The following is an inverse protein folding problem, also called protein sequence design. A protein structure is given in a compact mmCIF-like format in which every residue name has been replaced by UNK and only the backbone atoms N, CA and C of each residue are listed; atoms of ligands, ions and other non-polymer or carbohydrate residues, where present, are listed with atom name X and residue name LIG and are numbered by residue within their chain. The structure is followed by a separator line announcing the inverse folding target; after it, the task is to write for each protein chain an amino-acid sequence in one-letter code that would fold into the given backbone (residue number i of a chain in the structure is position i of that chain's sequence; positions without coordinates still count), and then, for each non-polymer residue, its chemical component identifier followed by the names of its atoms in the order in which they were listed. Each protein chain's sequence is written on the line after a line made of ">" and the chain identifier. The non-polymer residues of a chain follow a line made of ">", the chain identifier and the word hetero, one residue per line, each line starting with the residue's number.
data_IF_181620508843
#
_entry.id   IF_181620508843
#
_cell.length_a   1.000
_cell.length_b   1.000
_cell.length_c   1.000
_cell.angle_alpha   90.00
_cell.angle_beta   90.00
_cell.angle_gamma   90.00
#
_symmetry.space_group_name_H-M   'P 1'
#
loop_
_entity.id
_entity.type
_entity.pdbx_description
1 polymer ?
#
# COMPACT_ATOMS: atom_id res chain seq x y z
N UNK A 1 -5.78 -10.30 -14.85
CA UNK A 1 -5.72 -11.41 -14.72
C UNK A 1 -5.98 -11.61 -12.77
N UNK A 2 -6.48 -12.29 -12.46
CA UNK A 2 -6.87 -12.32 -10.93
C UNK A 2 -6.68 -13.85 -10.50
N UNK A 3 -6.50 -14.04 -8.75
CA UNK A 3 -6.94 -14.73 -7.89
C UNK A 3 -7.80 -14.81 -6.56
N UNK A 4 -7.95 -15.43 -6.15
CA UNK A 4 -8.19 -15.51 -4.75
C UNK A 4 -9.64 -15.69 -4.90
N UNK A 5 -10.60 -15.26 -3.64
CA UNK A 5 -11.92 -15.87 -3.57
C UNK A 5 -12.92 -14.91 -3.98
N UNK A 6 -12.97 -13.67 -4.70
CA UNK A 6 -13.50 -12.67 -5.36
C UNK A 6 -13.45 -13.16 -7.21
N UNK A 7 -14.58 -13.08 -8.06
CA UNK A 7 -14.65 -12.99 -9.30
C UNK A 7 -15.19 -12.09 -9.63
N UNK A 8 -14.19 -11.86 -11.37
CA UNK A 8 -14.13 -10.86 -12.12
C UNK A 8 -15.26 -11.25 -13.39
N UNK A 9 -16.31 -10.52 -13.24
CA UNK A 9 -17.18 -10.20 -14.07
C UNK A 9 -17.19 -9.82 -15.60
N UNK A 10 -16.70 -8.54 -15.58
CA UNK A 10 -16.79 -7.76 -17.00
C UNK A 10 -15.66 -6.24 -17.15
N UNK A 11 -15.44 -6.56 -17.79
CA UNK A 11 -13.96 -5.71 -18.15
C UNK A 11 -14.89 -4.22 -18.90
N UNK A 12 -14.47 -3.04 -18.89
CA UNK A 12 -15.12 -1.64 -18.89
C UNK A 12 -14.26 -1.04 -19.41
N UNK A 13 -13.52 -0.40 -20.70
CA UNK A 13 -12.89 0.58 -21.58
C UNK A 13 -13.50 2.11 -21.76
N UNK A 14 -12.81 2.80 -20.77
CA UNK A 14 -13.41 4.40 -20.73
C UNK A 14 -12.19 5.24 -21.52
N UNK A 15 -13.08 6.54 -21.91
CA UNK A 15 -12.13 7.78 -22.65
C UNK A 15 -12.81 8.58 -21.73
N UNK A 16 -12.16 8.99 -20.11
CA UNK A 16 -12.34 9.65 -19.33
C UNK A 16 -13.91 9.18 -18.96
N UNK A 17 -14.63 9.88 -18.56
CA UNK A 17 -16.23 9.41 -18.54
C UNK A 17 -17.19 8.48 -19.55
N UNK A 18 -16.73 8.44 -20.42
CA UNK A 18 -16.97 8.10 -22.12
C UNK A 18 -17.15 6.43 -21.71
N UNK A 19 -17.58 5.35 -21.31
CA UNK A 19 -18.00 4.28 -22.18
C UNK A 19 -17.76 3.97 -23.77
N UNK A 20 -15.99 3.54 -23.82
CA UNK A 20 -15.56 2.77 -25.33
C UNK A 20 -15.89 1.72 -25.74
N UNK A 21 -16.54 1.01 -24.46
CA UNK A 21 -16.67 -0.93 -24.84
C UNK A 21 -16.19 -1.83 -23.15
N UNK A 22 -17.08 -2.75 -23.85
CA UNK A 22 -16.90 -3.60 -22.43
C UNK A 22 -16.91 -5.59 -22.92
N UNK A 23 -16.69 -6.04 -22.26
CA UNK A 23 -16.52 -7.76 -22.47
C UNK A 23 -16.75 -8.34 -21.20
N UNK A 24 -17.37 -9.37 -21.02
CA UNK A 24 -17.34 -10.27 -20.26
C UNK A 24 -15.99 -10.81 -20.14
N UNK A 25 -15.53 -10.70 -18.77
CA UNK A 25 -13.98 -11.29 -18.60
C UNK A 25 -14.42 -13.62 -18.76
N UNK A 26 -13.99 -14.17 -19.57
CA UNK A 26 -13.57 -15.44 -19.57
C UNK A 26 -13.36 -15.93 -18.33
N UNK A 27 -13.59 -16.94 -17.20
CA UNK A 27 -13.31 -17.09 -16.03
C UNK A 27 -12.01 -18.00 -15.99
N UNK A 28 -11.56 -19.03 -17.44
CA UNK A 28 -10.53 -19.92 -17.45
C UNK A 28 -9.42 -19.27 -18.04
N UNK A 29 -9.75 -18.08 -18.87
CA UNK A 29 -8.76 -17.34 -19.75
C UNK A 29 -8.11 -16.47 -18.98
N UNK A 30 -9.14 -15.08 -18.26
CA UNK A 30 -9.04 -14.22 -17.62
C UNK A 30 -9.04 -12.76 -18.03
N UNK A 31 -9.30 -13.01 -19.71
CA UNK A 31 -9.30 -12.15 -20.75
C UNK A 31 -10.58 -11.83 -20.71
N UNK A 32 -11.04 -10.27 -21.28
CA UNK A 32 -12.47 -10.01 -21.86
C UNK A 32 -11.90 -9.23 -23.02
N UNK A 33 -12.50 -9.79 -24.00
CA UNK A 33 -12.63 -9.16 -25.58
C UNK A 33 -13.64 -8.41 -25.78
N UNK A 34 -12.92 -6.88 -25.72
CA UNK A 34 -13.98 -5.95 -26.36
C UNK A 34 -14.24 -5.93 -28.02
N UNK A 35 -15.31 -6.05 -28.19
CA UNK A 35 -15.33 -6.69 -29.69
C UNK A 35 -16.43 -5.18 -30.58
N UNK A 36 -16.10 -4.76 -31.00
CA UNK A 36 -16.98 -3.25 -32.13
C UNK A 36 -16.14 -2.31 -31.56
N UNK A 37 -14.88 -1.69 -31.12
CA UNK A 37 -14.62 -0.61 -30.50
C UNK A 37 -14.29 0.12 -31.46
N UNK A 38 -14.70 1.08 -32.25
CA UNK A 38 -14.40 1.79 -33.47
C UNK A 38 -13.88 3.51 -32.33
N UNK A 39 -12.54 3.06 -32.08
CA UNK A 39 -11.93 4.19 -31.39
C UNK A 39 -10.59 4.46 -32.46
N UNK A 40 -10.80 6.44 -32.58
CA UNK A 40 -9.94 6.78 -33.79
C UNK A 40 -8.91 7.54 -32.73
N UNK A 41 -7.36 7.17 -32.64
CA UNK A 41 -6.48 7.79 -31.98
C UNK A 41 -5.65 8.74 -33.32
N UNK A 42 -5.71 9.82 -33.25
CA UNK A 42 -5.26 10.37 -34.23
C UNK A 42 -3.42 10.54 -34.48
N UNK A 43 -2.80 10.52 -35.49
CA UNK A 43 -1.67 10.44 -35.72
C UNK A 43 -0.79 11.03 -34.57
N UNK A 44 0.30 10.85 -33.92
CA UNK A 44 1.55 11.60 -32.86
C UNK A 44 0.40 11.94 -31.70
N UNK A 45 -0.80 11.51 -31.41
CA UNK A 45 -1.36 11.99 -30.02
C UNK A 45 -1.10 10.40 -29.35
N UNK A 46 -1.46 11.10 -28.08
CA UNK A 46 -1.53 9.80 -26.47
C UNK A 46 -2.34 10.37 -26.08
N UNK A 47 -3.69 8.98 -26.04
CA UNK A 47 -4.86 8.93 -25.24
C UNK A 47 -4.60 8.30 -23.82
N UNK A 48 -4.61 8.57 -22.93
CA UNK A 48 -5.03 7.57 -21.59
C UNK A 48 -6.26 7.09 -21.43
N UNK A 49 -6.33 5.54 -21.66
CA UNK A 49 -7.46 4.87 -21.40
C UNK A 49 -7.55 4.51 -20.17
N UNK A 50 -8.93 4.35 -19.25
CA UNK A 50 -9.02 3.65 -18.42
C UNK A 50 -9.67 2.58 -18.13
N UNK A 51 -8.84 1.30 -17.57
CA UNK A 51 -9.88 -0.14 -18.00
C UNK A 51 -10.74 -0.25 -16.16
N UNK A 52 -12.23 -0.30 -15.93
CA UNK A 52 -12.94 -0.42 -14.82
C UNK A 52 -13.34 -1.98 -15.02
N UNK A 53 -13.35 -2.32 -14.16
CA UNK A 53 -13.60 -4.31 -13.97
C UNK A 53 -14.60 -4.47 -12.86
N UNK A 54 -15.69 -5.05 -13.22
CA UNK A 54 -17.08 -5.53 -12.05
C UNK A 54 -16.63 -6.79 -11.15
N UNK A 55 -15.96 -6.88 -10.19
CA UNK A 55 -16.07 -7.74 -8.98
C UNK A 55 -17.03 -8.00 -8.20
N UNK A 56 -17.04 -9.30 -8.18
CA UNK A 56 -18.40 -10.08 -7.30
C UNK A 56 -18.05 -11.25 -6.30
N UNK A 57 -18.74 -11.50 -5.34
CA UNK A 57 -18.50 -12.50 -4.15
C UNK A 57 -17.00 -12.61 -3.72
N UNK A 58 -16.32 -11.32 -3.60
CA UNK A 58 -15.44 -11.46 -2.76
C UNK A 58 -15.47 -11.58 -1.23
N UNK A 59 -14.70 -12.36 -0.27
CA UNK A 59 -15.27 -12.68 0.71
C UNK A 59 -13.46 -11.90 1.81
N UNK A 60 -13.49 -12.78 3.04
CA UNK A 60 -12.81 -12.59 3.57
C UNK A 60 -11.20 -12.93 3.36
N UNK A 61 -11.49 -14.10 2.03
CA UNK A 61 -9.58 -13.98 1.87
C UNK A 61 -9.59 -12.75 0.62
N UNK A 62 -8.23 -12.37 0.36
CA UNK A 62 -7.97 -11.55 -0.67
C UNK A 62 -7.87 -11.81 -1.78
N UNK A 63 -8.27 -11.45 -3.03
CA UNK A 63 -8.61 -11.48 -4.48
C UNK A 63 -7.92 -9.79 -5.00
N UNK A 64 -6.64 -10.49 -5.53
CA UNK A 64 -5.65 -9.42 -6.01
C UNK A 64 -6.09 -9.50 -7.50
N UNK A 65 -5.98 -8.45 -8.28
CA UNK A 65 -6.29 -8.33 -9.95
C UNK A 65 -5.35 -7.49 -10.35
N UNK A 66 -5.01 -7.29 -11.46
CA UNK A 66 -4.09 -6.86 -12.31
C UNK A 66 -4.41 -6.66 -13.88
N UNK A 67 -4.81 -5.44 -14.37
CA UNK A 67 -5.14 -5.28 -15.65
C UNK A 67 -3.63 -4.95 -16.86
N UNK A 68 -3.67 -6.14 -17.44
CA UNK A 68 -2.71 -5.84 -18.52
C UNK A 68 -2.48 -5.74 -20.17
N UNK A 69 -2.37 -4.87 -20.88
CA UNK A 69 -2.56 -4.77 -22.01
C UNK A 69 -0.82 -5.34 -22.86
N UNK A 70 -1.17 -5.89 -23.87
CA UNK A 70 0.13 -6.39 -24.01
C UNK A 70 -0.02 -5.99 -25.81
N UNK A 71 0.94 -5.75 -26.97
CA UNK A 71 1.22 -5.62 -28.36
C UNK A 71 0.47 -6.19 -28.97
N UNK A 72 -0.19 -7.54 -28.51
CA UNK A 72 -1.13 -8.61 -29.20
C UNK A 72 -2.78 -8.32 -28.83
N UNK A 73 -2.94 -7.74 -27.95
CA UNK A 73 -4.22 -7.36 -27.13
C UNK A 73 -4.79 -6.36 -28.29
N UNK A 74 -4.83 -5.17 -28.67
CA UNK A 74 -5.53 -4.19 -29.75
C UNK A 74 -5.40 -5.03 -31.58
N UNK A 75 -6.64 -4.87 -31.77
CA UNK A 75 -6.72 -4.72 -33.27
C UNK A 75 -6.70 -3.72 -34.22
N UNK A 76 -5.44 -2.99 -34.83
CA UNK A 76 -5.73 -1.52 -35.04
C UNK A 76 -5.12 -1.73 -36.57
N UNK A 77 -5.87 -0.99 -37.59
CA UNK A 77 -5.37 -0.22 -38.77
C UNK A 77 -5.14 1.33 -38.73
N UNK A 78 -4.81 1.71 -39.98
CA UNK A 78 -4.70 3.17 -40.43
C UNK A 78 -5.81 3.77 -41.03
N UNK A 79 -5.95 4.69 -40.92
CA UNK A 79 -7.41 5.54 -42.02
C UNK A 79 -7.14 4.85 -43.34
N UNK A 80 -6.14 3.98 -43.76
CA UNK A 80 -6.81 3.40 -45.25
C UNK A 80 -7.05 1.73 -45.24
N UNK A 81 -6.70 1.18 -43.99
CA UNK A 81 -7.22 0.01 -43.97
C UNK A 81 -6.24 -0.91 -43.68
N UNK A 82 -4.99 -0.80 -43.92
CA UNK A 82 -3.64 -1.39 -43.18
C UNK A 82 -3.49 -1.06 -41.83
N UNK A 83 -2.94 -2.86 -41.14
CA UNK A 83 -2.77 -3.09 -40.23
C UNK A 83 -1.60 -2.63 -39.74
N UNK A 84 -1.63 -1.63 -38.84
CA UNK A 84 -0.45 -1.32 -37.42
C UNK A 84 -0.22 -2.50 -36.81
N UNK A 85 1.02 -2.84 -36.67
CA UNK A 85 1.47 -3.35 -35.53
C UNK A 85 2.20 -2.38 -34.16
N UNK A 86 0.92 -2.95 -33.01
CA UNK A 86 1.33 -2.41 -31.96
C UNK A 86 2.50 -2.86 -31.47
N UNK A 87 3.18 -2.19 -30.45
CA UNK A 87 4.28 -2.18 -29.70
C UNK A 87 3.91 -2.04 -28.07
N UNK A 88 5.00 -2.53 -27.38
CA UNK A 88 4.58 -1.91 -26.29
C UNK A 88 3.96 -3.19 -25.54
N UNK A 89 4.23 -3.04 -23.73
CA UNK A 89 3.08 -3.19 -22.51
C UNK A 89 3.24 -2.43 -21.96
N UNK A 90 1.77 -2.93 -20.62
CA UNK A 90 1.58 -1.98 -20.05
C UNK A 90 0.90 -2.87 -18.93
N UNK A 91 1.20 -3.08 -17.58
CA UNK A 91 0.68 -3.61 -16.49
C UNK A 91 0.08 -2.69 -15.34
N UNK A 92 -0.95 -3.22 -14.79
CA UNK A 92 -1.18 -1.84 -13.76
C UNK A 92 -0.72 -2.41 -12.17
N UNK A 93 -0.76 -1.37 -11.38
CA UNK A 93 -0.75 -1.84 -9.66
C UNK A 93 -1.46 -2.93 -9.75
N UNK A 94 -0.81 -3.61 -8.71
CA UNK A 94 -2.14 -4.81 -8.61
C UNK A 94 -3.08 -4.40 -7.20
N UNK A 95 -4.67 -4.52 -7.52
CA UNK A 95 -5.92 -4.12 -6.45
C UNK A 95 -6.26 -5.33 -5.96
N UNK A 96 -6.10 -4.89 -4.63
CA UNK A 96 -6.51 -6.35 -3.50
C UNK A 96 -7.86 -5.68 -3.26
N UNK A 97 -8.68 -7.04 -3.30
CA UNK A 97 -10.09 -6.93 -3.24
C UNK A 97 -10.58 -7.82 -2.10
N UNK A 98 -11.68 -7.39 -1.07
CA UNK A 98 -11.88 -8.32 -0.23
C UNK A 98 -13.52 -7.65 0.62
N UNK A 99 -13.93 -8.55 0.73
CA UNK A 99 -15.52 -8.15 1.66
C UNK A 99 -15.37 -6.90 2.88
N UNK A 100 -14.55 -7.68 3.61
CA UNK A 100 -14.03 -6.72 5.00
C UNK A 100 -12.36 -6.39 5.05
N UNK A 101 -12.39 -5.49 5.59
CA UNK A 101 -11.00 -5.35 5.72
C UNK A 101 -10.93 -3.34 5.94
N UNK A 102 -9.34 -2.75 6.61
CA UNK A 102 -9.27 -1.77 6.79
C UNK A 102 -9.37 -0.80 5.07
N UNK A 103 -9.40 -0.07 5.19
CA UNK A 103 -8.95 1.16 3.76
C UNK A 103 -7.71 1.60 5.05
N UNK A 104 -6.71 2.17 4.48
CA UNK A 104 -5.39 2.97 4.70
C UNK A 104 -5.16 4.12 3.69
N UNK A 105 -5.13 5.26 4.75
CA UNK A 105 -4.85 6.45 3.75
C UNK A 105 -3.66 7.29 4.53
N UNK A 106 -2.34 7.46 3.90
CA UNK A 106 -1.07 8.18 4.56
C UNK A 106 -1.72 9.46 3.86
N UNK A 107 -2.03 10.56 5.49
CA UNK A 107 -2.56 11.49 5.26
C UNK A 107 -0.90 12.48 5.57
N UNK A 108 -0.08 12.11 6.18
CA UNK A 108 1.19 12.83 6.36
C UNK A 108 2.33 11.77 7.16
N UNK A 109 3.06 12.13 6.49
CA UNK A 109 4.82 11.63 6.61
C UNK A 109 6.13 12.89 7.32
N UNK A 110 6.96 12.31 8.49
CA UNK A 110 8.24 13.29 8.43
C UNK A 110 8.91 12.64 9.00
N UNK A 111 10.14 13.29 9.31
CA UNK A 111 11.58 12.49 10.14
C UNK A 111 12.04 13.63 10.18
N UNK A 112 12.50 13.42 11.74
CA UNK A 112 13.51 13.95 12.05
C UNK A 112 14.54 13.82 12.81
N UNK A 113 15.65 14.28 13.25
CA UNK A 113 17.26 13.44 13.53
C UNK A 113 16.91 14.33 15.32
N UNK A 114 17.12 13.78 16.48
CA UNK A 114 17.76 13.95 17.67
C UNK A 114 18.76 14.86 17.91
N UNK A 115 18.57 15.81 18.61
CA UNK A 115 19.28 16.70 18.78
C UNK A 115 20.74 16.62 19.70
N UNK A 116 20.79 15.37 20.27
CA UNK A 116 22.10 15.18 20.55
C UNK A 116 23.13 14.60 19.84
N UNK A 117 24.43 15.15 20.01
CA UNK A 117 25.62 14.96 19.07
C UNK A 117 26.54 13.15 19.55
N UNK A 118 26.40 12.57 18.59
CA UNK A 118 27.28 11.38 18.67
C UNK A 118 28.63 11.85 19.23
N UNK A 119 28.79 11.67 20.47
CA UNK A 119 30.20 11.91 20.82
C UNK A 119 30.93 10.85 21.94
N UNK A 120 31.86 10.65 21.34
CA UNK A 120 33.12 8.91 21.93
C UNK A 120 32.45 7.52 22.40
N UNK A 121 31.60 7.36 21.40
CA UNK A 121 30.99 6.19 21.87
C UNK A 121 29.68 6.61 23.41
N UNK A 122 29.42 7.70 23.41
CA UNK A 122 28.90 7.72 24.91
C UNK A 122 27.65 8.49 24.90
N UNK A 123 27.60 9.17 23.55
CA UNK A 123 25.82 9.42 23.13
C UNK A 123 25.37 8.68 22.28
N UNK A 124 24.57 8.62 21.72
CA UNK A 124 23.35 8.56 20.42
C UNK A 124 22.84 9.31 19.86
N UNK A 125 23.10 9.42 18.57
CA UNK A 125 21.76 10.26 17.56
C UNK A 125 20.79 9.52 17.39
N UNK A 126 19.52 9.94 17.31
CA UNK A 126 18.37 9.41 16.79
C UNK A 126 17.75 9.80 15.95
N UNK A 127 17.33 9.04 15.34
CA UNK A 127 15.80 9.19 13.61
C UNK A 127 14.70 9.32 14.38
N UNK A 128 13.50 10.16 14.22
CA UNK A 128 12.45 9.74 14.20
C UNK A 128 11.68 10.29 13.03
N UNK A 129 10.69 8.61 13.07
CA UNK A 129 9.71 9.00 11.84
C UNK A 129 8.68 9.42 12.39
N UNK A 130 7.35 9.68 11.93
CA UNK A 130 5.92 10.21 12.42
C UNK A 130 5.57 9.81 11.15
N UNK A 131 4.02 9.22 11.06
CA UNK A 131 3.42 9.19 9.81
C UNK A 131 1.98 9.47 10.45
N UNK A 132 1.43 9.80 9.69
CA UNK A 132 -0.15 9.82 10.36
C UNK A 132 -1.02 9.11 9.10
N UNK A 133 -1.50 8.02 9.60
CA UNK A 133 -2.62 7.15 8.59
C UNK A 133 -3.83 6.79 9.34
N UNK A 134 -4.90 7.17 8.19
CA UNK A 134 -6.11 6.91 8.35
C UNK A 134 -6.89 5.79 8.06
N UNK A 135 -7.27 5.08 9.14
CA UNK A 135 -7.63 3.90 8.94
C UNK A 135 -9.23 4.10 8.68
N UNK A 136 -10.05 3.25 7.82
CA UNK A 136 -11.51 3.22 8.05
C UNK A 136 -11.69 1.84 7.89
N UNK A 137 -12.55 1.20 8.87
CA UNK A 137 -13.38 -0.16 8.46
C UNK A 137 -14.43 -0.19 7.34
N UNK A 138 -14.40 -1.06 7.00
CA UNK A 138 -15.44 -1.37 5.70
C UNK A 138 -15.86 -2.83 5.60
N UNK A 139 -16.75 -2.90 5.29
CA UNK A 139 -17.69 -3.80 4.96
C UNK A 139 -17.68 -5.08 6.64
N UNK A 140 -17.40 -4.90 7.58
CA UNK A 140 -17.34 -5.15 9.25
C UNK A 140 -16.65 -4.53 10.25
N UNK A 141 -16.84 -4.59 11.15
CA UNK A 141 -15.66 -4.17 12.13
C UNK A 141 -14.31 -4.71 12.01
N UNK A 142 -13.27 -3.95 12.75
CA UNK A 142 -11.77 -4.78 12.71
C UNK A 142 -10.73 -4.40 13.32
N UNK A 143 -10.85 -5.31 14.02
CA UNK A 143 -9.60 -5.05 15.42
C UNK A 143 -7.90 -5.27 15.26
N UNK A 144 -7.73 -4.32 16.06
CA UNK A 144 -6.20 -3.82 15.72
C UNK A 144 -5.23 -4.24 17.41
N UNK A 145 -4.40 -4.70 17.17
CA UNK A 145 -3.62 -4.47 18.55
C UNK A 145 -3.00 -3.45 18.91
N UNK A 146 -2.74 -2.91 20.13
CA UNK A 146 -2.33 -1.62 20.72
C UNK A 146 -0.82 -2.11 20.36
N UNK A 147 0.04 -0.80 20.89
CA UNK A 147 1.52 -1.10 20.83
C UNK A 147 2.21 -2.21 21.88
N UNK A 148 0.98 -2.40 23.26
CA UNK A 148 1.23 -3.53 24.35
C UNK A 148 1.00 -5.58 23.70
N UNK A 149 0.59 -4.79 22.37
CA UNK A 149 0.16 -6.47 21.63
C UNK A 149 0.98 -7.25 21.50
N UNK A 150 1.27 -8.67 21.72
CA UNK A 150 2.04 -9.58 20.79
C UNK A 150 2.21 -9.56 19.29
N UNK A 151 1.08 -9.11 18.69
CA UNK A 151 0.37 -8.60 17.64
C UNK A 151 0.26 -7.01 17.36
N UNK A 152 0.82 -6.20 17.30
CA UNK A 152 1.09 -4.97 17.08
C UNK A 152 0.18 -4.29 16.28
N UNK A 153 -0.69 -3.40 15.73
CA UNK A 153 -1.26 -2.78 14.16
C UNK A 153 0.30 -2.26 13.94
N UNK A 154 1.07 -1.74 14.06
CA UNK A 154 2.51 -1.52 14.46
C UNK A 154 3.37 -2.02 15.35
N UNK A 155 4.57 -2.45 14.68
CA UNK A 155 5.80 -3.03 15.39
C UNK A 155 6.86 -2.28 15.16
N UNK A 156 8.00 -2.56 15.84
CA UNK A 156 9.32 -1.75 15.78
C UNK A 156 9.93 -2.83 14.92
N UNK A 157 10.01 -3.89 14.22
CA UNK A 157 10.66 -4.41 13.51
C UNK A 157 10.97 -4.59 12.58
N UNK A 158 11.77 -4.81 11.02
CA UNK A 158 12.48 -4.43 10.07
C UNK A 158 10.62 -4.87 9.14
N UNK A 159 10.03 -5.46 9.74
CA UNK A 159 8.81 -5.99 8.96
C UNK A 159 7.71 -5.02 8.91
N UNK A 160 7.71 -4.15 10.08
CA UNK A 160 6.58 -2.85 9.54
C UNK A 160 7.17 -1.23 9.14
N UNK A 161 8.34 -1.09 9.77
CA UNK A 161 9.81 -0.13 9.40
C UNK A 161 10.88 -0.32 8.82
N UNK A 162 11.00 -0.20 7.59
CA UNK A 162 12.38 0.21 7.09
C UNK A 162 13.23 1.32 7.08
N UNK A 163 14.42 1.07 7.60
CA UNK A 163 15.00 2.58 7.32
C UNK A 163 15.52 2.69 5.54
N UNK A 164 15.83 3.53 4.99
CA UNK A 164 16.22 3.42 3.82
C UNK A 164 17.72 4.40 3.74
N UNK A 165 18.66 4.05 3.18
CA UNK A 165 20.16 4.24 3.09
C UNK A 165 20.57 4.35 2.13
N UNK A 166 20.71 6.25 1.45
CA UNK A 166 20.67 6.51 -0.05
C UNK A 166 19.71 5.66 -1.37
N UNK A 167 19.02 5.86 -0.57
CA UNK A 167 17.33 5.34 -1.04
C UNK A 167 17.18 3.68 -1.42
N UNK A 168 17.94 2.93 -0.61
CA UNK A 168 18.33 1.62 -0.67
C UNK A 168 17.82 1.05 0.58
N UNK A 169 17.12 -0.15 0.69
CA UNK A 169 16.12 -0.66 1.80
C UNK A 169 17.86 -1.02 2.47
N UNK A 170 17.93 -0.85 4.19
CA UNK A 170 19.28 -1.11 4.48
C UNK A 170 18.43 -1.90 5.72
N UNK A 171 18.78 -3.06 6.15
CA UNK A 171 18.38 -3.57 7.66
C UNK A 171 19.60 -3.03 8.81
N UNK A 172 18.36 -1.94 9.10
CA UNK A 172 19.35 -1.14 10.28
C UNK A 172 19.24 -2.34 11.64
N UNK A 173 20.47 -2.95 12.09
CA UNK A 173 21.08 -3.59 13.17
C UNK A 173 21.39 -2.65 14.63
N UNK A 174 20.19 -1.76 14.54
CA UNK A 174 20.22 -0.89 15.79
C UNK A 174 18.74 -1.14 16.76
N UNK A 175 19.15 -0.72 18.13
CA UNK A 175 17.45 -0.63 18.69
C UNK A 175 16.88 0.29 17.84
N UNK A 176 15.65 -0.13 18.18
CA UNK A 176 14.12 0.71 17.15
C UNK A 176 12.79 0.24 18.54
N UNK A 177 12.14 1.54 18.29
CA UNK A 177 10.94 1.37 19.09
C UNK A 177 9.68 2.21 17.98
N UNK A 178 9.03 1.83 18.26
CA UNK A 178 7.44 1.79 17.86
C UNK A 178 6.62 2.34 18.97
N UNK A 179 5.67 3.87 18.71
CA UNK A 179 5.22 4.14 19.76
C UNK A 179 3.63 4.74 18.73
N UNK A 180 2.24 4.62 19.07
CA UNK A 180 1.37 4.75 18.59
C UNK A 180 -0.17 4.97 19.61
N UNK A 181 -0.86 5.86 19.46
CA UNK A 181 -1.80 5.73 20.60
C UNK A 181 -2.94 5.14 20.64
N UNK A 182 -3.85 4.24 21.44
CA UNK A 182 -4.90 3.89 20.59
C UNK A 182 -5.63 4.91 21.37
N UNK A 183 -6.96 4.85 19.58
CA UNK A 183 -7.92 5.93 19.29
C UNK A 183 -9.23 5.85 20.53
N UNK A 184 -9.35 6.93 21.00
CA UNK A 184 -10.49 6.77 21.70
C UNK A 184 -12.05 7.27 21.04
N UNK A 185 -13.38 6.95 20.97
CA UNK A 185 -14.71 7.44 20.69
C UNK A 185 -15.67 6.58 21.11
N UNK A 186 -16.87 7.22 20.71
CA UNK A 186 -17.95 5.72 20.36
C UNK A 186 -17.81 5.29 18.88
N UNK A 187 -16.73 5.04 17.97
CA UNK A 187 -16.39 4.42 17.71
C UNK A 187 -15.67 3.13 17.61
N UNK A 188 -14.98 3.60 18.54
CA UNK A 188 -13.73 2.78 19.09
C UNK A 188 -14.57 2.01 20.45
N UNK A 189 -14.15 0.52 20.09
CA UNK A 189 -14.46 -0.25 21.93
C UNK A 189 -13.22 -1.00 22.40
N UNK A 190 -12.64 -0.97 23.13
CA UNK A 190 -11.92 -0.88 24.28
C UNK A 190 -12.32 -1.98 25.01
N UNK A 191 -13.92 -1.64 25.76
CA UNK A 191 -13.85 -3.00 26.59
C UNK A 191 -13.73 -3.97 26.39
N UNK A 192 -13.79 -4.96 27.56
CA UNK A 192 -13.33 -5.83 27.24
C UNK A 192 -12.61 -7.16 26.54
N UNK A 193 -11.87 -5.70 25.76
CA UNK A 193 -10.55 -6.17 24.72
C UNK A 193 -9.08 -5.95 25.76
N UNK A 194 -7.97 -7.10 25.62
CA UNK A 194 -6.64 -6.90 26.21
C UNK A 194 -5.81 -6.33 24.75
N UNK A 195 -5.59 -5.25 25.69
CA UNK A 195 -3.93 -4.87 24.59
C UNK A 195 -4.69 -4.84 23.23
N UNK A 196 -6.06 -4.25 22.55
CA UNK A 196 -6.44 -4.84 21.27
C UNK A 196 -7.65 -3.36 21.51
N UNK A 197 -8.08 -2.90 20.34
CA UNK A 197 -9.33 -1.66 20.19
C UNK A 197 -10.01 -2.32 18.88
N UNK A 198 -11.09 -2.24 18.66
CA UNK A 198 -12.01 -2.56 17.58
C UNK A 198 -12.84 -0.76 16.85
N UNK A 199 -12.33 -1.13 15.57
CA UNK A 199 -12.69 0.25 14.64
C UNK A 199 -14.17 -0.64 14.67
N UNK A 200 -14.98 0.24 14.52
CA UNK A 200 -16.93 -0.09 14.11
C UNK A 200 -17.07 -0.08 12.85
N UNK A 201 -17.68 -0.40 12.00
CA UNK A 201 -17.99 -0.79 10.64
C UNK A 201 -18.51 0.58 10.36
N UNK A 202 -17.61 1.38 9.01
CA UNK A 202 -18.42 2.62 8.30
C UNK A 202 -17.05 3.94 9.25
N UNK A 203 -17.00 3.47 9.96
CA UNK A 203 -15.95 4.39 10.84
C UNK A 203 -14.73 4.70 10.22
N UNK A 204 -13.70 6.11 10.69
CA UNK A 204 -12.73 6.33 10.39
C UNK A 204 -12.00 7.05 11.44
N UNK A 205 -10.78 6.60 11.91
CA UNK A 205 -9.74 7.49 12.97
C UNK A 205 -8.44 7.79 12.37
N UNK A 206 -7.83 8.54 12.45
CA UNK A 206 -6.40 8.80 12.08
C UNK A 206 -5.66 8.37 13.44
N UNK A 207 -4.64 7.71 13.18
CA UNK A 207 -3.27 7.29 13.44
C UNK A 207 -1.94 7.64 13.78
N UNK A 208 -1.52 9.15 14.56
CA UNK A 208 0.01 8.79 14.34
C UNK A 208 0.84 7.74 15.36
N UNK A 209 1.62 7.76 14.00
CA UNK A 209 2.75 6.45 14.53
C UNK A 209 4.06 7.14 14.55
N UNK A 210 4.75 6.37 15.84
CA UNK A 210 6.38 7.38 15.81
C UNK A 210 7.31 5.63 15.48
N UNK A 211 8.43 5.97 14.51
CA UNK A 211 9.07 4.75 14.78
C UNK A 211 10.64 5.60 15.41
N UNK A 212 11.93 5.05 15.67
CA UNK A 212 12.22 5.50 15.99
C UNK A 212 13.47 4.66 16.07
N UNK A 213 14.94 5.06 15.11
CA UNK A 213 16.29 4.26 15.41
C UNK A 213 17.33 5.20 15.64
N UNK A 214 18.36 4.14 16.47
CA UNK A 214 19.41 4.71 16.82
C UNK A 214 20.48 5.08 15.64
N UNK A 215 21.47 6.32 15.36
CA UNK A 215 22.55 5.97 14.60
C UNK A 215 23.71 5.31 15.17
N UNK A 216 23.44 4.28 15.79
CA UNK A 216 24.86 3.26 16.51
C UNK A 216 24.04 1.62 15.78
N UNK A 217 24.96 0.86 15.41
CA UNK A 217 24.51 -0.72 15.24
C UNK A 217 24.63 -1.29 16.82
N UNK A 218 24.05 -2.38 16.93
CA UNK A 218 24.02 -3.03 18.02
C UNK A 218 25.57 -3.10 18.70
N UNK A 219 26.51 -3.49 17.85
CA UNK A 219 27.77 -3.18 18.51
C UNK A 219 28.46 -1.99 18.64
N UNK A 220 27.64 -1.13 18.62
CA UNK A 220 28.11 0.13 19.41
C UNK A 220 28.67 1.54 18.60
N UNK A 221 28.95 0.99 16.75
CA UNK A 221 29.64 1.27 15.95
C UNK A 221 28.75 2.31 15.42
N UNK A 222 29.14 3.44 14.97
CA UNK A 222 28.02 4.30 14.04
C UNK A 222 28.08 4.08 13.06
N UNK A 223 26.12 4.25 12.59
CA UNK A 223 26.11 4.08 11.60
C UNK A 223 27.02 5.09 10.20
N UNK A 224 27.10 4.64 9.18
CA UNK A 224 27.33 5.66 8.29
C UNK A 224 26.77 6.73 7.65
N UNK A 225 27.74 7.85 7.49
CA UNK A 225 26.99 9.28 7.55
C UNK A 225 26.76 9.15 6.03
N UNK A 226 25.18 9.21 6.10
CA UNK A 226 24.70 9.60 4.54
C UNK A 226 23.15 9.66 4.94
N UNK A 227 22.22 9.73 3.82
CA UNK A 227 20.79 9.80 3.68
C UNK A 227 20.33 8.86 4.22
N UNK A 228 19.57 9.27 5.12
CA UNK A 228 18.43 8.15 5.94
C UNK A 228 16.78 8.62 5.60
N UNK A 229 16.00 7.93 5.50
CA UNK A 229 14.50 7.69 5.43
C UNK A 229 14.19 6.58 6.02
N UNK A 230 12.82 7.00 6.73
CA UNK A 230 12.09 5.12 7.06
C UNK A 230 10.75 5.45 5.99
N UNK A 231 10.56 3.86 5.76
CA UNK A 231 9.34 3.76 5.26
C UNK A 231 8.06 2.63 6.22
N UNK A 232 7.30 3.46 5.90
CA UNK A 232 6.26 2.22 6.89
C UNK A 232 5.58 1.24 5.61
N UNK A 233 6.00 -0.08 6.24
CA UNK A 233 6.19 -1.36 5.25
C UNK A 233 4.91 -2.20 5.71
N UNK A 234 4.28 -2.46 6.93
CA UNK A 234 3.23 -3.07 6.70
C UNK A 234 2.36 -2.13 7.90
N UNK A 235 1.08 -3.12 8.45
CA UNK A 235 0.26 -2.78 8.97
C UNK A 235 -0.81 -4.16 9.48
N UNK A 236 -0.67 -4.76 10.72
CA UNK A 236 -1.59 -5.32 11.17
C UNK A 236 -3.25 -5.37 11.98
N UNK A 237 -3.43 -6.02 11.37
CA UNK A 237 -5.04 -6.30 11.47
C UNK A 237 -5.78 -7.53 11.60
N UNK A 238 -7.01 -7.50 12.82
CA UNK A 238 -7.79 -8.61 12.49
C UNK A 238 -9.02 -8.68 12.24
N UNK A 239 -9.45 -9.03 10.86
CA UNK A 239 -10.67 -9.31 10.32
C UNK A 239 -12.09 -10.49 11.24
N UNK A 240 -13.15 -10.55 10.12
CA UNK A 240 -13.94 -11.71 10.81
C UNK A 240 -12.78 -13.11 10.29
N UNK A 241 -12.40 -12.85 9.36
CA UNK A 241 -11.28 -14.21 8.78
C UNK A 241 -10.23 -14.50 9.31
N UNK A 242 -9.66 -13.84 9.95
CA UNK A 242 -8.88 -13.67 11.41
C UNK A 242 -7.57 -12.40 11.40
N UNK A 243 -6.18 -12.95 11.90
CA UNK A 243 -5.57 -12.29 11.32
C UNK A 243 -4.90 -12.10 10.64
N UNK A 244 -4.57 -10.74 10.10
CA UNK A 244 -4.32 -10.47 8.15
C UNK A 244 -3.05 -9.24 8.45
N UNK A 245 -2.06 -8.75 7.34
CA UNK A 245 -1.78 -7.28 7.15
C UNK A 245 -1.84 -6.98 6.12
N UNK A 246 -1.50 -5.64 5.76
CA UNK A 246 -1.24 -4.99 4.48
C UNK A 246 0.11 -4.63 4.45
N UNK A 247 0.44 -4.74 2.64
CA UNK A 247 2.29 -4.64 2.47
C UNK A 247 1.94 -3.69 1.34
N UNK A 248 1.01 -3.23 1.00
CA UNK A 248 1.18 -2.15 -0.21
C UNK A 248 1.95 -1.38 -0.47
N UNK A 249 2.18 -1.17 0.96
CA UNK A 249 3.26 0.33 0.89
C UNK A 249 4.58 -0.15 0.62
N UNK A 250 5.13 -1.33 1.12
CA UNK A 250 6.72 -1.80 0.87
C UNK A 250 7.02 -1.42 0.13
N UNK A 251 8.09 -0.77 -0.06
CA UNK A 251 9.24 -0.10 -0.90
C UNK A 251 8.53 1.28 -1.78
N UNK A 252 7.43 1.78 -1.76
CA UNK A 252 6.44 2.75 -2.19
C UNK A 252 7.23 4.30 -1.49
N UNK A 253 7.78 5.03 -2.15
CA UNK A 253 8.31 6.03 -1.62
C UNK A 253 7.26 7.44 -1.72
N UNK A 254 5.81 6.96 -1.60
CA UNK A 254 4.64 7.56 -1.45
C UNK A 254 4.99 7.35 0.35
N UNK A 255 5.08 6.00 0.60
CA UNK A 255 5.33 5.63 2.18
C UNK A 255 6.41 6.12 2.84
N UNK A 256 7.06 6.57 2.08
CA UNK A 256 8.47 6.66 2.79
C UNK A 256 8.78 8.24 3.28
N UNK A 257 9.19 8.83 4.21
CA UNK A 257 9.99 9.90 4.72
C UNK A 257 11.15 10.54 4.12
N UNK A 258 11.09 11.62 3.89
CA UNK A 258 12.08 12.70 3.16
C UNK A 258 13.52 12.21 3.70
N UNK A 259 14.69 12.88 3.38
CA UNK A 259 15.82 11.77 3.56
C UNK A 259 16.44 12.96 4.72
N UNK A 260 16.91 12.57 5.60
CA UNK A 260 18.08 13.08 6.78
C UNK A 260 19.00 12.92 6.69
N UNK A 261 20.45 13.56 7.22
CA UNK A 261 21.54 12.79 7.01
C UNK A 261 22.30 12.76 8.78
N UNK A 262 22.24 11.46 8.96
CA UNK A 262 22.96 10.96 10.33
C UNK A 262 24.00 11.00 10.34
N UNK A 263 24.95 11.05 11.24
CA UNK A 263 26.12 10.77 12.04
C UNK A 263 25.29 9.56 12.92
#
# INVERSE_FOLDING_TARGET
>A
TGSGAATATTAYLFDGSTLIGSGAINSTTGFAVMDDTDYIIPRDTTRSLAVKVDIRDANGVAATFVAVATSGSPKTENSEGSTITPTGSATSEGVTIRNVGPEFTLLSKSITKGTTPETGNTSTSTAQGTFTVRVKAVGGDIMFGTVASGSPMFGSSTTFFKAYQGGSASTLLVSSSTSFTTPSGSSVVTTGLTNSFTLQEGNQVDIPVSFLFEGKTTAGVNITTTSYAIGLEQINWVGPSGADSSTFMAGETTWRTSEIAMP
#
